data_IF_005170626629
#
_entry.id   IF_005170626629
#
_cell.length_a   1.000
_cell.length_b   1.000
_cell.length_c   1.000
_cell.angle_alpha   90.00
_cell.angle_beta   90.00
_cell.angle_gamma   90.00
#
_symmetry.space_group_name_H-M   'P 1'
#
loop_
_entity.id
_entity.type
_entity.pdbx_description
1 polymer ?
#
# COMPACT_ATOMS: atom_id res chain seq x y z
N UNK A 1 9.68 13.82 46.65
CA UNK A 1 9.85 13.66 45.21
C UNK A 1 9.14 14.08 44.01
N UNK A 2 8.97 15.22 43.47
CA UNK A 2 8.54 15.39 41.89
C UNK A 2 9.71 14.92 40.74
N UNK A 3 9.06 13.57 40.22
CA UNK A 3 9.48 13.34 39.24
C UNK A 3 9.09 14.90 37.80
N UNK A 4 10.25 14.85 37.37
CA UNK A 4 9.45 16.09 36.14
C UNK A 4 9.54 15.06 35.13
N UNK A 5 8.67 15.71 33.92
CA UNK A 5 8.34 15.06 33.12
C UNK A 5 9.62 15.49 31.86
N UNK A 6 10.54 14.15 31.24
CA UNK A 6 11.31 14.40 30.11
C UNK A 6 10.86 15.51 29.27
N UNK A 7 11.33 16.23 29.02
CA UNK A 7 10.97 16.63 27.49
C UNK A 7 11.53 15.60 26.29
N UNK A 8 9.99 15.46 25.83
CA UNK A 8 9.46 14.79 24.59
C UNK A 8 10.91 15.10 23.36
N UNK A 9 11.77 14.36 23.13
CA UNK A 9 12.97 14.23 22.13
C UNK A 9 12.20 14.66 20.91
N UNK A 10 12.03 15.59 20.44
CA UNK A 10 11.33 16.42 19.06
C UNK A 10 12.00 15.90 17.91
N UNK A 11 11.70 14.36 17.23
CA UNK A 11 11.94 14.10 16.22
C UNK A 11 12.47 15.30 15.14
N UNK A 12 13.74 15.27 14.24
CA UNK A 12 13.74 15.79 13.33
C UNK A 12 12.68 15.97 12.03
N UNK A 13 12.14 16.83 12.00
CA UNK A 13 10.68 16.57 10.78
C UNK A 13 11.22 16.45 9.34
N UNK A 14 12.31 15.99 8.81
CA UNK A 14 13.31 15.57 8.33
C UNK A 14 13.31 14.39 7.29
N UNK A 15 12.93 13.37 8.05
CA UNK A 15 12.29 12.44 6.89
C UNK A 15 11.12 11.72 7.33
N UNK A 16 9.99 12.53 6.95
CA UNK A 16 8.46 11.52 6.77
C UNK A 16 8.32 12.23 5.15
N UNK A 17 8.87 11.40 4.39
CA UNK A 17 8.23 11.23 3.42
C UNK A 17 6.50 10.89 2.77
N UNK A 18 5.59 11.99 3.13
CA UNK A 18 4.46 11.62 3.07
C UNK A 18 3.82 10.24 2.84
N UNK A 19 3.78 9.08 3.16
CA UNK A 19 3.33 8.44 2.67
C UNK A 19 1.70 7.56 2.80
N UNK A 20 0.82 8.92 1.99
CA UNK A 20 -0.41 8.67 2.53
C UNK A 20 -1.23 7.80 1.71
N UNK A 21 -0.48 6.48 1.15
CA UNK A 21 -0.94 5.80 0.25
C UNK A 21 -1.62 4.54 1.11
N UNK A 22 -1.20 4.63 2.36
CA UNK A 22 -1.72 3.19 2.80
C UNK A 22 -3.11 3.34 3.24
N UNK A 23 -3.86 4.23 3.41
CA UNK A 23 -5.48 4.42 3.28
C UNK A 23 -6.11 4.93 2.12
N UNK A 24 -6.56 3.47 1.23
CA UNK A 24 -7.15 3.84 0.06
C UNK A 24 -8.71 4.49 0.15
N UNK A 25 -9.08 4.94 0.85
CA UNK A 25 -10.23 5.82 1.23
C UNK A 25 -10.22 7.53 0.90
N UNK A 26 -9.27 8.13 0.73
CA UNK A 26 -8.91 9.47 1.29
C UNK A 26 -9.01 10.29 -0.18
N UNK A 27 -9.68 11.14 -0.74
CA UNK A 27 -9.02 12.20 -1.91
C UNK A 27 -7.72 12.64 -1.58
N UNK A 28 -6.28 12.63 -2.14
CA UNK A 28 -5.31 13.18 -1.73
C UNK A 28 -5.42 14.57 -2.51
N UNK A 29 -4.81 15.73 -2.08
CA UNK A 29 -4.64 16.65 -2.62
C UNK A 29 -3.86 16.73 -3.90
N UNK A 30 -4.31 17.21 -4.52
CA UNK A 30 -3.83 17.37 -6.33
C UNK A 30 -2.62 18.55 -5.74
N UNK A 31 -0.85 17.93 -6.45
CA UNK A 31 0.31 18.75 -5.96
C UNK A 31 0.08 20.18 -6.47
N UNK A 32 -0.80 20.70 -8.14
CA UNK A 32 -1.33 21.62 -8.02
C UNK A 32 -1.59 22.76 -7.55
N UNK A 33 -2.85 22.44 -6.91
CA UNK A 33 -2.96 23.72 -5.64
C UNK A 33 -2.26 23.62 -4.20
N UNK A 34 -1.40 22.90 -4.48
CA UNK A 34 -0.12 23.68 -3.24
C UNK A 34 0.90 24.61 -4.25
N UNK A 35 1.01 24.93 -4.86
CA UNK A 35 1.61 25.74 -5.42
C UNK A 35 0.34 27.09 -6.18
N UNK A 36 -1.00 27.35 -5.55
CA UNK A 36 -1.79 27.90 -6.12
C UNK A 36 -2.34 28.61 -5.07
N UNK A 37 -2.35 30.34 -5.37
CA UNK A 37 -2.78 31.02 -4.20
C UNK A 37 -2.35 30.69 -2.89
N UNK A 38 -2.92 31.34 -2.14
CA UNK A 38 -2.94 31.52 -0.52
C UNK A 38 -3.15 30.30 0.30
N UNK A 39 -3.47 28.90 -0.62
CA UNK A 39 -3.63 27.84 -0.21
C UNK A 39 -2.72 27.37 0.74
N UNK A 40 -1.19 26.86 0.29
CA UNK A 40 -0.10 26.68 1.08
C UNK A 40 0.01 27.56 2.82
N UNK A 41 -0.20 28.73 2.38
CA UNK A 41 -0.13 29.29 3.70
C UNK A 41 -1.57 29.00 4.68
N UNK A 42 -2.71 29.18 4.25
CA UNK A 42 -3.68 28.72 4.90
C UNK A 42 -3.60 27.21 5.53
N UNK A 43 -3.13 26.40 4.73
CA UNK A 43 -2.71 25.06 5.43
C UNK A 43 -1.86 25.08 6.70
N UNK A 44 -0.93 26.12 6.29
CA UNK A 44 0.61 25.95 6.88
C UNK A 44 -0.51 27.01 8.40
N UNK A 45 -1.18 27.34 8.06
CA UNK A 45 -1.99 28.51 9.86
C UNK A 45 -2.60 27.42 10.49
N UNK A 46 -3.26 26.59 9.18
CA UNK A 46 -4.07 25.61 9.88
C UNK A 46 -3.50 24.38 10.79
N UNK A 47 -2.39 24.15 10.45
CA UNK A 47 -1.63 23.02 10.70
C UNK A 47 -1.06 23.54 12.43
N UNK A 48 -0.64 25.18 12.23
CA UNK A 48 0.17 25.51 13.39
C UNK A 48 -0.81 25.69 14.94
N UNK A 49 -1.68 25.98 14.23
CA UNK A 49 -3.56 26.59 15.27
C UNK A 49 -3.70 25.16 15.55
N UNK A 50 -3.71 24.21 14.88
CA UNK A 50 -4.16 22.42 15.38
C UNK A 50 -2.87 22.24 16.46
N UNK A 51 -1.88 22.45 16.32
CA UNK A 51 -0.65 22.16 17.67
C UNK A 51 -0.42 23.14 18.69
N UNK A 52 -0.84 24.41 18.31
CA UNK A 52 -0.92 25.47 19.21
C UNK A 52 -1.85 24.93 20.08
N UNK A 53 -2.80 24.53 19.61
CA UNK A 53 -4.54 24.54 20.95
C UNK A 53 -4.54 23.12 21.00
N UNK A 54 -3.63 22.20 20.90
CA UNK A 54 -3.09 20.48 20.97
C UNK A 54 -2.57 20.36 21.33
N UNK A 55 -1.37 20.96 22.07
CA UNK A 55 -0.05 20.73 22.46
C UNK A 55 -0.24 20.82 23.89
N UNK A 56 -0.08 19.48 24.82
CA UNK A 56 -0.11 19.66 26.54
C UNK A 56 -1.86 19.54 26.96
N UNK A 57 -2.62 19.18 25.58
CA UNK A 57 -3.74 18.75 26.05
C UNK A 57 -4.24 17.14 26.11
N UNK A 58 -3.21 16.55 25.18
CA UNK A 58 -2.95 15.37 24.88
C UNK A 58 -1.36 14.61 25.58
N UNK A 59 -1.90 13.30 26.12
CA UNK A 59 -0.50 12.77 26.71
C UNK A 59 0.51 11.60 25.72
N UNK A 60 -0.31 11.16 25.18
CA UNK A 60 -0.02 10.51 23.72
C UNK A 60 0.60 11.39 22.18
N UNK A 61 1.64 11.48 21.98
CA UNK A 61 2.28 11.97 20.71
C UNK A 61 1.03 11.13 19.30
N UNK A 62 0.29 9.67 19.82
CA UNK A 62 0.12 9.55 18.44
C UNK A 62 -1.67 9.90 18.39
N UNK A 63 -2.01 10.20 19.62
CA UNK A 63 -3.60 10.69 19.93
C UNK A 63 -2.90 12.03 18.86
N UNK A 64 -2.46 12.87 19.35
CA UNK A 64 -1.92 14.17 18.81
C UNK A 64 -1.96 14.25 17.28
N UNK A 65 -1.46 13.12 16.69
CA UNK A 65 -1.28 13.20 15.48
C UNK A 65 -2.55 12.41 14.68
N UNK A 66 -3.19 11.83 15.32
CA UNK A 66 -4.42 11.48 14.79
C UNK A 66 -5.78 12.59 15.29
N UNK A 67 -5.48 13.45 15.67
CA UNK A 67 -5.93 14.93 15.54
C UNK A 67 -5.88 15.23 14.96
N UNK A 68 -4.79 15.74 14.13
CA UNK A 68 -3.90 16.37 13.38
C UNK A 68 -4.16 16.24 12.02
N UNK A 69 -5.19 14.95 11.77
CA UNK A 69 -5.81 14.40 10.29
C UNK A 69 -7.33 15.31 10.49
N UNK A 70 -7.58 16.16 11.16
CA UNK A 70 -9.00 17.27 11.23
C UNK A 70 -8.47 18.45 10.10
N UNK A 71 -7.30 18.73 10.60
CA UNK A 71 -6.75 19.47 9.38
C UNK A 71 -6.44 19.32 8.04
N UNK A 72 -6.87 17.88 7.62
CA UNK A 72 -7.24 17.76 6.06
C UNK A 72 -8.42 17.78 5.91
N UNK A 73 -9.11 17.58 6.83
CA UNK A 73 -10.69 18.44 6.91
C UNK A 73 -11.55 19.66 6.08
N UNK A 74 -10.07 20.75 6.75
CA UNK A 74 -9.71 22.44 6.33
C UNK A 74 -9.40 21.92 5.37
N UNK A 75 -8.52 21.27 4.42
CA UNK A 75 -7.74 21.33 3.47
C UNK A 75 -8.61 21.24 2.70
N UNK A 76 -9.41 20.38 2.42
CA UNK A 76 -10.42 19.73 1.50
C UNK A 76 -12.19 20.61 1.41
N UNK A 77 -11.66 20.95 2.39
CA UNK A 77 -12.88 22.54 2.38
C UNK A 77 -12.52 23.75 1.61
N UNK A 78 -11.06 24.05 2.11
CA UNK A 78 -10.54 25.51 1.20
C UNK A 78 -10.75 25.20 -0.29
N UNK A 79 -10.15 23.61 -0.58
CA UNK A 79 -9.98 23.27 -2.23
C UNK A 79 -11.35 22.92 -2.99
N UNK A 80 -12.62 22.22 -1.88
CA UNK A 80 -14.02 22.54 -2.04
C UNK A 80 -14.65 24.30 -2.63
N UNK A 81 -14.06 25.23 -1.92
CA UNK A 81 -13.89 26.47 -2.03
C UNK A 81 -13.25 26.91 -3.42
N UNK A 82 -12.61 26.54 -3.81
CA UNK A 82 -11.33 27.02 -4.48
C UNK A 82 -12.47 26.48 -5.92
N UNK A 83 -12.61 25.31 -6.11
CA UNK A 83 -13.17 24.35 -7.20
C UNK A 83 -14.45 25.47 -7.49
N UNK A 84 -15.33 25.86 -6.39
CA UNK A 84 -16.42 27.21 -6.66
C UNK A 84 -15.77 27.99 -7.59
N UNK A 85 -14.59 28.64 -6.48
CA UNK A 85 -14.75 29.78 -7.12
C UNK A 85 -14.16 29.96 -8.34
N UNK A 86 -13.82 28.82 -8.93
CA UNK A 86 -13.04 28.35 -10.40
C UNK A 86 -14.16 28.46 -11.00
N UNK A 87 -15.09 27.49 -10.77
CA UNK A 87 -16.50 27.41 -11.80
C UNK A 87 -16.94 28.55 -11.60
N UNK A 88 -17.28 29.41 -10.68
CA UNK A 88 -17.95 30.79 -10.99
C UNK A 88 -17.15 31.79 -11.47
N UNK A 89 -15.78 32.01 -12.12
CA UNK A 89 -14.98 32.70 -12.49
C UNK A 89 -14.99 32.48 -13.95
N UNK A 90 -15.46 30.61 -14.28
CA UNK A 90 -15.96 30.07 -15.93
C UNK A 90 -17.14 30.47 -16.34
N UNK A 91 -18.09 30.58 -15.81
CA UNK A 91 -19.13 30.47 -16.09
C UNK A 91 -19.84 32.42 -16.14
N UNK A 92 -18.43 33.12 -15.37
CA UNK A 92 -18.53 34.58 -15.87
C UNK A 92 -18.03 35.18 -16.67
N UNK A 93 -16.80 34.08 -17.13
CA UNK A 93 -16.24 34.80 -18.52
C UNK A 93 -17.09 34.07 -19.82
N UNK A 94 -17.65 32.87 -20.12
CA UNK A 94 -18.70 32.61 -20.66
C UNK A 94 -19.62 33.34 -20.53
N UNK A 95 -20.14 33.80 -19.61
CA UNK A 95 -21.48 34.48 -19.63
C UNK A 95 -20.77 36.54 -20.74
N UNK A 96 -19.45 36.49 -20.20
CA UNK A 96 -18.83 37.64 -21.02
C UNK A 96 -18.98 37.47 -22.65
N UNK A 97 -18.12 36.37 -22.55
CA UNK A 97 -18.14 36.17 -24.05
C UNK A 97 -19.59 35.76 -24.79
N UNK A 98 -20.25 35.68 -24.48
CA UNK A 98 -21.66 34.85 -25.53
C UNK A 98 -22.34 36.93 -24.75
N UNK A 99 -22.67 37.42 -24.55
CA UNK A 99 -22.59 38.61 -24.53
C UNK A 99 -21.73 39.29 -25.67
N UNK A 100 -20.96 39.36 -25.58
CA UNK A 100 -19.76 40.27 -26.17
C UNK A 100 -20.25 39.67 -27.96
N UNK A 101 -20.43 38.24 -27.70
CA UNK A 101 -20.73 37.63 -29.03
C UNK A 101 -21.77 37.64 -29.49
N UNK A 102 -23.35 38.34 -28.99
CA UNK A 102 -24.15 38.99 -29.30
C UNK A 102 -24.29 40.67 -29.82
N UNK A 103 -23.30 41.29 -29.14
CA UNK A 103 -23.19 42.29 -29.31
C UNK A 103 -22.28 42.87 -30.75
N UNK A 104 -21.41 41.86 -31.09
CA UNK A 104 -20.88 41.82 -32.39
C UNK A 104 -21.67 41.77 -33.32
N UNK A 105 -22.60 40.49 -33.07
CA UNK A 105 -23.54 40.07 -34.27
C UNK A 105 -24.36 41.35 -34.49
N UNK A 106 -25.83 41.69 -33.35
CA UNK A 106 -26.06 43.23 -33.86
C UNK A 106 -25.56 44.38 -34.12
N UNK A 107 -24.25 44.80 -33.70
CA UNK A 107 -23.87 46.09 -34.45
C UNK A 107 -23.60 46.44 -35.55
N UNK A 108 -23.58 45.24 -36.50
CA UNK A 108 -23.32 45.39 -37.84
C UNK A 108 -22.45 45.81 -38.83
N UNK A 109 -21.19 46.48 -38.08
CA UNK A 109 -20.16 46.98 -38.22
C UNK A 109 -18.82 46.10 -37.52
N UNK A 110 -18.59 45.41 -37.91
CA UNK A 110 -17.39 44.82 -36.49
C UNK A 110 -16.31 45.64 -36.36
N UNK A 111 -15.96 46.50 -34.77
CA UNK A 111 -15.63 46.75 -34.28
C UNK A 111 -14.95 46.02 -33.63
N UNK A 112 -13.20 46.14 -34.48
CA UNK A 112 -11.60 45.35 -33.53
C UNK A 112 -11.63 45.68 -32.10
N UNK A 113 -12.06 46.46 -31.75
CA UNK A 113 -12.14 46.75 -30.20
C UNK A 113 -13.05 45.35 -29.75
N UNK A 114 -13.98 45.04 -30.17
CA UNK A 114 -14.47 44.13 -29.15
C UNK A 114 -13.86 43.08 -30.16
N UNK A 115 -14.07 42.53 -30.59
CA UNK A 115 -12.86 41.39 -31.22
C UNK A 115 -11.94 41.43 -30.51
N UNK A 116 -10.79 42.23 -29.95
CA UNK A 116 -9.72 41.87 -29.23
C UNK A 116 -9.96 41.76 -27.97
N UNK A 117 -11.04 42.34 -27.61
CA UNK A 117 -12.01 41.87 -25.77
C UNK A 117 -12.11 40.63 -26.09
N UNK A 118 -13.36 39.82 -27.08
CA UNK A 118 -13.42 38.11 -27.20
C UNK A 118 -12.01 37.58 -27.40
N UNK A 119 -11.38 37.84 -28.07
CA UNK A 119 -10.21 37.06 -28.08
C UNK A 119 -9.40 37.12 -26.88
N UNK A 120 -9.26 38.12 -25.96
CA UNK A 120 -8.70 38.21 -24.74
C UNK A 120 -9.35 37.21 -23.95
N UNK A 121 -11.12 37.00 -23.47
CA UNK A 121 -11.85 36.45 -23.18
C UNK A 121 -11.97 34.92 -23.57
N UNK A 122 -11.68 34.69 -24.23
CA UNK A 122 -11.75 33.14 -24.86
C UNK A 122 -10.00 32.60 -24.72
N UNK A 123 -8.87 33.53 -24.34
CA UNK A 123 -7.73 33.02 -23.95
C UNK A 123 -7.70 32.78 -22.79
N UNK A 124 -8.53 33.52 -21.88
CA UNK A 124 -8.90 33.55 -20.38
C UNK A 124 -9.11 32.37 -20.44
N UNK A 125 -10.43 31.90 -20.54
CA UNK A 125 -11.42 30.80 -20.74
C UNK A 125 -10.45 29.41 -20.94
N UNK A 126 -10.01 29.48 -22.38
CA UNK A 126 -8.94 28.53 -22.34
C UNK A 126 -7.73 28.12 -21.79
N UNK A 127 -7.37 28.81 -20.89
CA UNK A 127 -5.98 29.00 -19.80
C UNK A 127 -6.93 28.19 -18.62
N UNK A 128 -8.06 28.48 -18.33
CA UNK A 128 -9.01 28.08 -17.26
C UNK A 128 -9.21 26.54 -17.54
N UNK A 129 -9.63 25.96 -18.59
CA UNK A 129 -9.55 24.76 -19.10
C UNK A 129 -8.13 24.08 -18.68
N UNK A 130 -7.60 24.87 -19.68
CA UNK A 130 -6.34 23.91 -19.77
C UNK A 130 -5.97 23.37 -18.40
N UNK A 131 -5.44 24.67 -17.53
CA UNK A 131 -5.19 24.14 -16.25
C UNK A 131 -6.08 22.95 -15.38
N UNK A 132 -7.43 23.07 -15.56
CA UNK A 132 -8.73 21.95 -15.28
C UNK A 132 -7.74 20.56 -15.86
N UNK A 133 -7.85 20.43 -17.13
CA UNK A 133 -7.52 19.41 -17.99
C UNK A 133 -6.04 18.61 -17.51
N UNK A 134 -5.11 19.64 -17.14
CA UNK A 134 -3.48 19.32 -16.51
C UNK A 134 -4.17 18.50 -15.31
N UNK A 135 -5.43 19.01 -14.28
CA UNK A 135 -5.32 18.39 -13.15
C UNK A 135 -6.01 16.87 -13.33
N UNK A 136 -6.77 17.33 -14.39
CA UNK A 136 -6.90 15.26 -14.71
C UNK A 136 -6.55 14.81 -15.15
N UNK A 137 -5.41 15.33 -15.51
CA UNK A 137 -4.18 14.28 -16.44
C UNK A 137 -3.22 13.59 -15.35
N UNK A 138 -3.28 14.48 -14.57
CA UNK A 138 -2.24 14.28 -12.87
C UNK A 138 -3.47 13.41 -12.47
N UNK A 139 -4.44 13.47 -12.08
CA UNK A 139 -4.94 12.39 -11.00
C UNK A 139 -5.85 10.94 -12.06
N UNK A 140 -5.55 11.08 -13.45
CA UNK A 140 -5.76 9.88 -14.12
C UNK A 140 -3.92 8.87 -14.09
N UNK A 141 -2.71 9.76 -14.25
CA UNK A 141 -1.72 9.28 -14.53
C UNK A 141 -1.34 8.66 -12.99
N UNK A 142 -1.52 9.28 -11.81
CA UNK A 142 -1.58 8.77 -10.51
C UNK A 142 -2.89 7.75 -10.70
N UNK A 143 -3.84 7.51 -10.95
CA UNK A 143 -5.03 6.41 -10.55
C UNK A 143 -3.95 5.19 -11.72
N UNK A 144 -3.82 5.42 -12.40
CA UNK A 144 -2.94 4.43 -13.14
C UNK A 144 -1.57 4.01 -12.32
N UNK A 145 -0.79 4.57 -11.45
CA UNK A 145 0.14 4.00 -10.65
C UNK A 145 -0.43 3.69 -9.19
N UNK A 146 -1.86 3.79 -8.64
CA UNK A 146 -2.35 3.24 -7.30
C UNK A 146 -2.33 2.14 -8.27
N UNK A 147 -3.27 1.49 -9.52
CA UNK A 147 -3.98 0.69 -10.28
C UNK A 147 -2.68 -0.30 -10.65
N UNK A 148 -1.63 0.26 -11.02
CA UNK A 148 -0.58 -0.65 -11.58
C UNK A 148 0.56 -1.02 -10.74
N UNK A 149 0.46 -0.55 -9.61
CA UNK A 149 0.82 -1.50 -8.70
C UNK A 149 0.21 -2.54 -7.70
N UNK A 150 -0.66 -3.10 -8.66
CA UNK A 150 -1.47 -4.45 -7.99
C UNK A 150 -0.98 -5.13 -8.79
N UNK A 151 -0.16 -5.44 -9.57
CA UNK A 151 0.73 -6.49 -9.90
C UNK A 151 1.59 -6.55 -9.02
N UNK A 152 2.37 -6.04 -8.49
CA UNK A 152 3.90 -5.60 -7.56
C UNK A 152 3.20 -6.00 -6.50
N UNK A 153 2.14 -5.59 -6.13
CA UNK A 153 1.34 -5.74 -4.61
C UNK A 153 1.06 -7.28 -4.52
N UNK A 154 0.53 -7.62 -5.82
CA UNK A 154 0.39 -9.24 -5.98
C UNK A 154 1.23 -10.12 -5.58
N UNK A 155 2.23 -9.59 -6.17
CA UNK A 155 3.55 -10.34 -6.12
C UNK A 155 4.29 -10.14 -4.91
N UNK A 156 4.35 -8.98 -4.29
CA UNK A 156 4.71 -8.61 -3.02
C UNK A 156 3.93 -9.71 -1.36
N UNK A 157 2.61 -9.40 -2.27
CA UNK A 157 1.89 -10.40 -1.17
C UNK A 157 1.95 -12.77 -1.37
N UNK A 158 2.22 -12.54 -2.51
CA UNK A 158 2.34 -13.93 -2.70
C UNK A 158 3.93 -14.73 -2.00
N UNK A 159 4.87 -13.25 -2.19
CA UNK A 159 6.15 -13.50 -1.59
C UNK A 159 6.14 -13.60 -0.36
N UNK A 160 5.28 -12.63 0.88
CA UNK A 160 5.16 -12.83 2.11
C UNK A 160 3.99 -13.81 2.63
N UNK A 161 3.80 -14.22 1.44
CA UNK A 161 2.63 -16.06 1.89
C UNK A 161 3.20 -16.94 1.68
N UNK A 162 4.38 -16.91 0.79
CA UNK A 162 5.84 -17.83 0.62
C UNK A 162 6.86 -17.88 2.22
N UNK A 163 6.84 -16.57 1.89
CA UNK A 163 7.82 -16.63 3.25
C UNK A 163 7.53 -17.29 4.20
N UNK A 164 6.20 -17.41 4.91
CA UNK A 164 5.86 -17.92 6.43
C UNK A 164 5.88 -19.58 5.86
N UNK A 165 5.85 -19.90 4.73
CA UNK A 165 6.11 -21.27 4.63
C UNK A 165 7.85 -21.82 4.18
N UNK A 166 8.36 -20.86 4.08
CA UNK A 166 9.50 -21.65 3.44
C UNK A 166 10.51 -21.09 4.18
N UNK A 167 10.52 -20.35 5.49
CA UNK A 167 11.19 -19.73 6.34
C UNK A 167 11.27 -19.94 7.60
N UNK A 168 12.17 -20.93 8.05
CA UNK A 168 12.41 -21.10 9.40
C UNK A 168 12.87 -20.06 10.79
N UNK A 169 12.34 -19.87 11.19
CA UNK A 169 12.13 -18.92 12.09
C UNK A 169 13.49 -18.87 13.13
N UNK A 170 14.28 -20.08 13.10
CA UNK A 170 15.05 -20.56 14.03
C UNK A 170 14.43 -21.77 14.50
N UNK A 171 15.83 -22.61 15.34
CA UNK A 171 15.84 -24.28 15.38
C UNK A 171 16.31 -23.85 17.55
N UNK A 172 16.09 -24.78 17.81
CA UNK A 172 16.66 -25.15 19.15
C UNK A 172 17.97 -26.08 19.29
N UNK A 173 19.07 -25.75 19.45
CA UNK A 173 20.50 -26.46 19.84
C UNK A 173 20.06 -27.60 20.39
N UNK A 174 20.75 -28.95 20.76
CA UNK A 174 20.88 -29.69 22.05
C UNK A 174 21.50 -28.93 23.16
N UNK A 175 21.69 -27.98 23.68
CA UNK A 175 22.11 -27.18 24.65
C UNK A 175 20.48 -26.12 25.13
N UNK A 176 19.41 -26.52 24.32
CA UNK A 176 18.43 -25.43 24.21
C UNK A 176 18.09 -24.35 23.49
N UNK A 177 19.36 -23.41 23.32
CA UNK A 177 19.44 -22.61 22.87
C UNK A 177 19.29 -22.23 21.61
N UNK A 178 18.42 -20.79 21.10
CA UNK A 178 17.47 -20.59 19.98
C UNK A 178 18.76 -20.12 18.60
N UNK A 179 18.96 -21.03 18.12
CA UNK A 179 19.73 -20.36 16.94
C UNK A 179 18.83 -19.63 15.48
N UNK A 180 19.22 -18.50 15.68
CA UNK A 180 18.23 -17.97 14.57
C UNK A 180 19.08 -17.38 13.21
N UNK A 181 20.24 -17.62 13.35
CA UNK A 181 21.00 -16.88 11.93
C UNK A 181 21.20 -18.04 10.80
N UNK A 182 21.08 -17.50 9.68
CA UNK A 182 20.86 -18.38 8.25
C UNK A 182 21.89 -19.59 8.40
N UNK A 183 23.23 -19.14 8.68
CA UNK A 183 24.39 -19.72 8.77
C UNK A 183 24.18 -20.98 9.38
N UNK A 184 23.78 -20.68 10.74
CA UNK A 184 23.89 -21.60 12.01
C UNK A 184 22.43 -22.67 12.22
N UNK A 185 21.43 -22.69 11.41
CA UNK A 185 20.24 -23.57 10.94
C UNK A 185 21.00 -24.71 10.34
N UNK A 186 21.05 -24.82 9.14
CA UNK A 186 21.96 -25.79 8.49
C UNK A 186 22.82 -26.42 9.26
N UNK A 187 23.62 -26.15 9.86
CA UNK A 187 24.86 -26.46 10.50
C UNK A 187 24.20 -27.35 11.83
N UNK A 188 23.24 -26.94 12.76
CA UNK A 188 22.49 -27.45 13.71
C UNK A 188 21.71 -28.93 12.93
N UNK A 189 21.13 -28.77 11.72
CA UNK A 189 20.34 -29.64 11.35
C UNK A 189 21.13 -30.90 10.78
N UNK A 190 22.40 -30.36 10.44
CA UNK A 190 23.29 -31.45 10.01
C UNK A 190 23.99 -32.25 10.89
N UNK A 191 24.02 -31.72 12.42
CA UNK A 191 24.97 -32.38 13.31
C UNK A 191 23.58 -32.78 14.41
N UNK A 192 22.63 -33.05 14.19
CA UNK A 192 21.69 -33.42 15.01
C UNK A 192 21.30 -35.07 13.91
N UNK A 193 21.06 -34.64 12.59
CA UNK A 193 20.73 -35.82 12.01
C UNK A 193 21.70 -36.92 11.80
N UNK A 194 23.34 -36.29 11.62
CA UNK A 194 24.24 -37.04 11.68
C UNK A 194 24.20 -37.98 13.09
N UNK A 195 23.66 -37.00 14.06
CA UNK A 195 23.69 -37.66 16.05
C UNK A 195 22.69 -38.74 15.22
N UNK A 196 22.12 -38.52 15.01
CA UNK A 196 20.51 -39.44 14.82
C UNK A 196 20.77 -40.73 13.96
N UNK A 197 21.82 -40.50 12.63
CA UNK A 197 22.28 -41.61 12.27
C UNK A 197 23.19 -42.64 12.60
N UNK A 198 24.28 -41.64 13.03
CA UNK A 198 25.72 -42.34 13.67
C UNK A 198 25.32 -42.66 14.83
N UNK A 199 24.09 -42.54 16.08
CA UNK A 199 24.19 -43.45 16.90
C UNK A 199 23.35 -45.10 16.29
N UNK A 200 24.85 -45.56 16.76
CA UNK A 200 24.33 -47.27 16.12
C UNK A 200 23.41 -47.46 17.98
N UNK A 201 22.07 -47.34 17.89
CA UNK A 201 21.33 -48.22 18.34
C UNK A 201 21.27 -49.77 18.60
N UNK A 202 22.14 -50.04 19.98
CA UNK A 202 22.79 -51.46 20.62
C UNK A 202 21.20 -51.71 21.23
N UNK A 203 20.17 -51.70 20.48
CA UNK A 203 18.67 -52.13 20.80
C UNK A 203 18.49 -53.55 20.74
N UNK A 204 17.86 -54.15 21.72
CA UNK A 204 17.67 -55.78 21.35
C UNK A 204 16.20 -55.81 20.20
N UNK A 205 16.96 -56.59 19.22
CA UNK A 205 15.94 -56.91 17.97
C UNK A 205 14.04 -57.01 18.53
N UNK A 206 14.21 -57.33 19.93
CA UNK A 206 12.69 -57.95 20.51
C UNK A 206 12.34 -56.51 20.99
N UNK A 207 12.47 -55.37 21.13
CA UNK A 207 12.42 -54.03 21.43
C UNK A 207 11.44 -53.16 20.23
N UNK A 208 12.23 -54.08 19.09
CA UNK A 208 11.61 -53.45 17.79
C UNK A 208 10.22 -54.05 17.22
N UNK A 209 10.52 -55.28 17.52
CA UNK A 209 9.52 -56.09 17.55
C UNK A 209 8.19 -55.67 18.14
N UNK A 210 8.39 -55.49 19.67
CA UNK A 210 7.29 -54.98 20.06
C UNK A 210 6.83 -54.05 19.85
N UNK A 211 7.40 -52.38 19.31
CA UNK A 211 7.04 -51.24 19.02
C UNK A 211 6.39 -51.57 17.49
N UNK A 212 6.63 -52.38 16.58
CA UNK A 212 6.17 -52.18 15.94
C UNK A 212 5.03 -53.50 15.57
N UNK A 213 4.68 -54.34 17.11
CA UNK A 213 3.38 -54.61 16.52
C UNK A 213 2.54 -54.47 17.37
N UNK A 214 2.58 -53.00 17.89
CA UNK A 214 1.52 -52.65 18.67
C UNK A 214 1.15 -51.03 18.06
N UNK A 215 1.91 -51.00 16.71
CA UNK A 215 1.76 -50.28 15.27
C UNK A 215 0.29 -50.96 14.85
N UNK A 216 -0.59 -50.67 14.84
CA UNK A 216 -1.81 -50.86 14.12
C UNK A 216 -1.16 -50.85 12.17
N UNK A 217 -0.75 -51.95 11.88
CA UNK A 217 -0.53 -52.27 10.57
C UNK A 217 -1.95 -52.33 9.85
N UNK A 218 -2.39 -51.75 8.94
CA UNK A 218 -3.42 -51.84 8.29
C UNK A 218 -2.93 -53.02 7.26
N UNK A 219 -3.58 -53.74 7.38
CA UNK A 219 -3.70 -55.55 6.32
C UNK A 219 -4.43 -55.02 5.29
N UNK A 220 -3.73 -54.85 4.39
CA UNK A 220 -4.11 -54.73 2.98
C UNK A 220 -5.72 -55.57 3.17
N UNK A 221 -6.38 -55.26 1.85
CA UNK A 221 -8.10 -55.54 1.80
C UNK A 221 -7.33 -56.56 0.51
N UNK A 222 -7.96 -57.77 0.71
CA UNK A 222 -7.67 -58.87 -0.70
C UNK A 222 -7.82 -58.10 -1.62
N UNK A 223 -9.27 -57.23 -2.05
CA UNK A 223 -9.00 -56.74 -3.29
C UNK A 223 -7.45 -55.78 -3.77
N UNK A 224 -7.21 -55.00 -2.60
CA UNK A 224 -6.39 -54.13 -2.97
C UNK A 224 -4.65 -54.79 -3.18
N UNK A 225 -4.34 -56.00 -2.50
CA UNK A 225 -3.70 -57.09 -2.80
C UNK A 225 -3.52 -57.94 -4.09
N UNK A 226 -4.55 -58.17 -4.22
CA UNK A 226 -4.59 -58.65 -5.88
C UNK A 226 -4.55 -57.58 -6.72
N UNK A 227 -4.58 -56.05 -6.99
CA UNK A 227 -4.69 -55.48 -7.29
C UNK A 227 -2.73 -55.10 -8.12
N UNK A 228 -2.19 -55.14 -6.47
CA UNK A 228 -0.43 -54.66 -6.27
C UNK A 228 -0.24 -56.04 -6.75
N UNK A 229 -0.59 -57.02 -6.86
CA UNK A 229 0.36 -58.45 -7.66
C UNK A 229 -0.26 -58.59 -9.17
N UNK A 230 -1.25 -57.97 -9.42
CA UNK A 230 -1.09 -57.45 -11.12
C UNK A 230 0.24 -56.92 -12.06
N UNK A 231 0.26 -56.92 -13.15
CA UNK A 231 1.27 -56.62 -13.67
C UNK A 231 1.39 -55.22 -14.01
N UNK A 232 2.05 -54.27 -14.23
CA UNK A 232 2.07 -52.86 -14.11
C UNK A 232 1.78 -52.67 -15.12
N UNK A 233 0.66 -51.90 -15.57
CA UNK A 233 0.18 -51.66 -16.85
C UNK A 233 1.28 -50.30 -17.26
N UNK A 234 0.95 -50.20 -18.73
CA UNK A 234 1.63 -49.37 -19.70
C UNK A 234 1.10 -47.64 -19.03
N UNK A 235 -0.39 -47.25 -18.79
CA UNK A 235 -0.90 -46.67 -18.13
C UNK A 235 -0.25 -46.00 -17.21
N UNK A 236 -0.16 -46.96 -16.27
CA UNK A 236 0.59 -46.39 -14.86
C UNK A 236 1.80 -45.52 -14.91
N UNK A 237 2.43 -46.42 -16.02
CA UNK A 237 3.87 -45.88 -16.40
C UNK A 237 3.97 -44.51 -16.99
N UNK A 238 2.63 -43.88 -17.84
CA UNK A 238 2.60 -42.92 -18.63
C UNK A 238 1.70 -41.88 -17.37
N UNK A 239 1.04 -42.10 -16.61
CA UNK A 239 0.54 -41.01 -15.88
C UNK A 239 1.56 -40.79 -14.47
N UNK A 240 2.29 -41.88 -14.13
CA UNK A 240 3.62 -41.38 -13.06
C UNK A 240 4.97 -40.63 -13.75
N UNK A 241 4.67 -40.23 -15.00
CA UNK A 241 5.78 -39.18 -15.60
C UNK A 241 4.94 -37.88 -15.74
N UNK A 242 4.27 -37.60 -16.18
CA UNK A 242 3.16 -36.30 -15.73
C UNK A 242 2.73 -35.87 -14.49
N UNK A 243 3.39 -36.17 -13.65
CA UNK A 243 3.16 -35.78 -12.08
C UNK A 243 4.07 -35.14 -11.74
N UNK A 244 5.28 -34.73 -12.23
CA UNK A 244 6.46 -34.12 -11.95
C UNK A 244 6.87 -32.93 -12.80
#
# INVERSE_FOLDING_TARGET
>A
MAVRPQPLKVMPLKVMTWNVSALGLLPRIDPWYLKEGDFPDKLREGAKKHFEDNLGSVTSAGILWEAFKTVRGQALALLGGLKKECCLKCEIIEGEVSKLDAEILAGGLIQQHHCNLLLLKQQELTDLVDNSAHVHALATQRRLYDVGDRANRLLAWLEKRNWGRNWVMGIRDEAGDRRTTGDDIPEAFATYYEQVYSAKTDQPYENYIELLGDLPMMELRADDREVLDQGITVEEVVGGWTGL
#
